data_IF_428512019380
#
_entry.id   IF_428512019380
#
_cell.length_a   1.000
_cell.length_b   1.000
_cell.length_c   1.000
_cell.angle_alpha   90.00
_cell.angle_beta   90.00
_cell.angle_gamma   90.00
#
_symmetry.space_group_name_H-M   'P 1'
#
loop_
_entity.id
_entity.type
_entity.pdbx_description
1 polymer ?
#
# COMPACT_ATOMS: atom_id res chain seq x y z
N UNK A 1 28.39 -5.56 -6.59
CA UNK A 1 27.47 -5.27 -5.46
C UNK A 1 25.92 -5.77 -6.16
N UNK A 2 25.38 -5.83 -5.70
CA UNK A 2 24.11 -6.13 -6.36
C UNK A 2 22.84 -5.13 -5.74
N UNK A 3 22.17 -4.11 -6.17
CA UNK A 3 21.92 -3.31 -5.66
C UNK A 3 20.58 -3.57 -4.72
N UNK A 4 19.88 -3.80 -4.06
CA UNK A 4 18.48 -4.26 -3.31
C UNK A 4 17.91 -2.44 -2.40
N UNK A 5 16.91 -2.32 -3.37
CA UNK A 5 15.69 -1.39 -3.23
C UNK A 5 14.95 -1.32 -1.81
N UNK A 6 14.49 -0.63 -0.99
CA UNK A 6 13.86 -0.79 -0.53
C UNK A 6 13.06 0.76 -0.15
N UNK A 7 11.60 0.79 0.25
CA UNK A 7 10.59 1.79 0.39
C UNK A 7 9.91 1.36 1.31
N UNK A 8 9.37 2.20 2.14
CA UNK A 8 8.42 1.81 3.31
C UNK A 8 8.03 3.89 3.59
N UNK A 9 6.60 3.73 4.53
CA UNK A 9 6.19 4.81 5.02
C UNK A 9 5.28 4.46 6.01
N UNK A 10 5.15 5.27 6.95
CA UNK A 10 4.74 4.87 8.33
C UNK A 10 3.29 5.60 8.57
N UNK A 11 2.65 6.26 7.41
CA UNK A 11 1.63 6.95 7.16
C UNK A 11 0.70 5.48 6.36
N UNK A 12 1.14 4.58 6.05
CA UNK A 12 0.21 3.12 6.33
C UNK A 12 -0.10 2.45 7.28
N UNK A 13 0.10 2.77 8.98
CA UNK A 13 -0.08 2.57 9.83
C UNK A 13 -1.00 2.94 10.31
N UNK A 14 -2.21 3.86 9.35
CA UNK A 14 -3.30 4.77 9.92
C UNK A 14 -4.04 4.11 9.48
N UNK A 15 -4.18 2.95 8.47
CA UNK A 15 -5.16 2.23 7.69
C UNK A 15 -5.04 0.83 8.78
N UNK A 16 -6.20 1.11 9.48
CA UNK A 16 -6.89 0.20 10.09
C UNK A 16 -8.85 0.09 10.19
N UNK A 17 -9.00 -0.88 10.56
CA UNK A 17 -10.58 -1.04 10.74
C UNK A 17 -10.74 -0.77 12.33
N UNK A 18 -12.08 0.24 11.88
CA UNK A 18 -12.13 1.15 13.48
C UNK A 18 -13.16 0.44 14.14
N UNK A 19 -13.87 -0.31 13.32
CA UNK A 19 -15.09 -1.20 13.56
C UNK A 19 -15.05 -2.93 14.08
N UNK A 20 -13.90 -3.35 13.49
CA UNK A 20 -13.45 -4.75 14.09
C UNK A 20 -12.39 -5.24 14.42
N UNK A 21 -12.16 -5.06 15.81
CA UNK A 21 -10.65 -5.61 16.29
C UNK A 21 -9.79 -6.79 16.11
N UNK A 22 -11.01 -7.81 15.71
CA UNK A 22 -10.64 -8.93 15.22
C UNK A 22 -10.03 -8.81 13.94
N UNK A 23 -10.10 -8.11 13.30
CA UNK A 23 -9.42 -8.06 11.87
C UNK A 23 -7.78 -8.66 11.72
N UNK A 24 -8.03 -9.70 10.94
CA UNK A 24 -6.37 -10.31 10.47
C UNK A 24 -5.82 -9.03 9.98
N UNK A 25 -5.65 -8.06 9.04
CA UNK A 25 -5.36 -7.17 8.48
C UNK A 25 -5.32 -5.52 9.38
N UNK A 26 -3.88 -5.37 10.31
CA UNK A 26 -3.81 -4.31 11.18
C UNK A 26 -2.45 -4.01 10.98
N UNK A 27 -2.13 -2.71 11.22
CA UNK A 27 -0.58 -2.17 11.07
C UNK A 27 0.52 -2.84 11.22
N UNK A 28 0.12 -3.03 12.32
CA UNK A 28 1.31 -4.18 13.33
C UNK A 28 2.21 -5.03 12.38
N UNK A 29 1.20 -5.33 11.72
CA UNK A 29 1.73 -6.41 10.00
C UNK A 29 3.20 -5.92 9.81
N UNK A 30 2.94 -4.51 9.25
CA UNK A 30 3.51 -3.34 8.44
C UNK A 30 5.44 -3.29 9.83
N UNK A 31 4.44 -3.02 10.77
CA UNK A 31 5.61 -2.49 11.80
C UNK A 31 6.46 -3.59 12.28
N UNK A 32 6.02 -4.82 12.25
CA UNK A 32 6.61 -6.40 12.63
C UNK A 32 7.43 -6.30 11.65
N UNK A 33 7.28 -6.44 10.57
CA UNK A 33 8.13 -6.66 9.34
C UNK A 33 8.98 -5.96 9.38
N UNK A 34 8.94 -4.43 9.14
CA UNK A 34 10.08 -3.59 9.25
C UNK A 34 10.85 -3.37 10.54
N UNK A 35 10.65 -3.31 11.79
CA UNK A 35 11.39 -3.88 12.92
C UNK A 35 11.99 -4.93 12.65
N UNK A 36 11.83 -5.86 11.96
CA UNK A 36 12.52 -7.56 11.73
C UNK A 36 13.99 -6.82 10.60
N UNK A 37 13.33 -6.22 9.64
CA UNK A 37 14.12 -6.06 8.82
C UNK A 37 15.15 -5.50 9.22
N UNK A 38 14.97 -4.25 9.89
CA UNK A 38 16.07 -3.40 10.42
C UNK A 38 16.90 -4.05 11.96
N UNK A 39 16.15 -5.05 12.97
CA UNK A 39 17.01 -5.78 13.89
C UNK A 39 18.05 -6.82 12.98
N UNK A 40 17.31 -7.36 11.96
CA UNK A 40 18.49 -8.31 11.20
C UNK A 40 19.52 -7.59 10.30
N UNK A 41 19.81 -6.17 10.62
CA UNK A 41 20.76 -5.23 9.74
C UNK A 41 20.67 -5.50 7.92
N UNK A 42 19.01 -6.36 7.80
CA UNK A 42 18.72 -6.03 6.15
C UNK A 42 18.65 -4.67 5.60
N UNK A 43 18.01 -3.48 6.04
CA UNK A 43 17.80 -2.82 5.86
C UNK A 43 19.46 -2.01 5.49
N UNK A 44 20.27 -1.83 6.22
CA UNK A 44 21.51 -1.60 6.55
C UNK A 44 21.72 -1.53 4.98
N UNK A 45 21.72 -2.86 4.34
CA UNK A 45 22.41 -3.41 2.95
C UNK A 45 21.00 -2.58 1.38
N UNK A 46 20.30 -2.29 2.29
CA UNK A 46 19.22 -1.54 0.70
C UNK A 46 19.53 -0.10 1.08
N UNK A 47 19.13 0.13 -0.54
CA UNK A 47 19.01 1.65 -0.89
C UNK A 47 17.64 2.06 -0.75
N UNK A 48 17.19 3.06 0.48
CA UNK A 48 16.73 3.24 0.22
C UNK A 48 15.87 4.28 -0.39
N UNK A 49 14.50 4.35 -1.07
CA UNK A 49 14.17 5.15 -1.67
C UNK A 49 12.93 6.06 -1.22
N UNK A 50 12.96 6.85 -1.16
CA UNK A 50 11.38 8.06 -1.08
C UNK A 50 10.15 7.58 -1.47
N UNK A 51 9.02 7.41 -0.36
CA UNK A 51 7.71 7.04 -0.89
C UNK A 51 7.20 8.01 -1.95
N UNK A 52 6.53 7.32 -2.95
CA UNK A 52 5.64 8.68 -4.07
C UNK A 52 4.66 8.20 -3.54
N UNK A 53 3.04 9.23 -4.17
CA UNK A 53 1.84 8.80 -4.81
C UNK A 53 1.82 8.06 -6.10
N UNK A 54 0.73 7.49 -6.36
CA UNK A 54 0.68 7.19 -7.83
C UNK A 54 -0.15 7.99 -8.20
N UNK A 55 -0.27 8.58 -9.23
CA UNK A 55 -0.86 9.52 -9.91
C UNK A 55 -2.26 8.68 -10.75
N UNK A 56 -3.39 9.14 -10.97
CA UNK A 56 -4.51 8.85 -11.45
C UNK A 56 -4.86 8.25 -12.84
N UNK A 57 -3.28 8.74 -13.75
CA UNK A 57 -3.56 7.61 -14.71
C UNK A 57 -2.92 6.51 -14.56
N UNK A 58 -1.72 6.27 -13.66
CA UNK A 58 -1.40 5.04 -13.33
C UNK A 58 -2.05 4.05 -12.82
N UNK A 59 -3.17 5.09 -12.13
CA UNK A 59 -4.10 4.22 -11.16
C UNK A 59 -5.22 3.05 -11.95
N UNK A 60 -5.62 4.44 -13.30
CA UNK A 60 -6.60 3.92 -13.95
C UNK A 60 -5.89 3.08 -15.40
N UNK A 61 -4.89 2.62 -15.63
CA UNK A 61 -3.91 1.67 -16.46
C UNK A 61 -4.96 0.01 -15.98
N UNK A 62 -5.22 0.02 -14.86
CA UNK A 62 -6.04 -1.39 -13.97
C UNK A 62 -7.26 -0.84 -13.54
N UNK A 63 -7.55 -0.07 -13.22
CA UNK A 63 -9.20 0.35 -12.70
C UNK A 63 -9.81 1.22 -13.40
N UNK A 64 -11.54 0.84 -13.35
CA UNK A 64 -12.35 1.64 -13.80
C UNK A 64 -12.22 3.69 -13.21
N UNK A 65 -12.37 5.13 -13.91
CA UNK A 65 -12.90 5.93 -13.07
C UNK A 65 -13.77 6.06 -11.95
N UNK A 66 -14.71 5.26 -12.18
CA UNK A 66 -15.75 5.14 -11.29
C UNK A 66 -15.42 4.42 -9.95
N UNK A 67 -14.75 3.66 -10.02
CA UNK A 67 -14.08 2.43 -8.92
C UNK A 67 -13.23 3.60 -8.30
N UNK A 68 -12.33 3.97 -8.84
CA UNK A 68 -11.29 5.56 -8.46
C UNK A 68 -11.68 6.55 -7.82
N UNK A 69 -12.89 6.91 -8.56
CA UNK A 69 -14.13 7.86 -8.10
C UNK A 69 -14.51 7.51 -6.53
N UNK A 70 -15.06 6.39 -6.38
CA UNK A 70 -15.81 5.89 -5.42
C UNK A 70 -14.77 5.74 -4.15
N UNK A 71 -13.86 5.16 -4.19
CA UNK A 71 -13.21 5.39 -3.19
C UNK A 71 -12.13 6.44 -2.88
N UNK A 72 -12.10 7.10 -4.05
CA UNK A 72 -11.20 8.76 -3.59
C UNK A 72 -12.33 9.66 -2.55
N UNK A 73 -13.76 9.31 -2.70
CA UNK A 73 -14.81 10.25 -2.62
C UNK A 73 -14.99 9.52 -1.04
N UNK A 74 -14.10 7.95 -0.89
CA UNK A 74 -14.58 7.61 0.54
C UNK A 74 -13.79 8.23 1.72
N UNK A 75 -12.67 9.25 1.79
CA UNK A 75 -12.58 10.10 2.37
C UNK A 75 -13.04 11.18 3.04
N UNK A 76 -14.58 11.46 2.15
CA UNK A 76 -15.18 12.67 2.99
C UNK A 76 -16.57 11.64 3.88
N UNK A 77 -16.28 10.55 3.98
CA UNK A 77 -17.23 10.12 4.78
C UNK A 77 -16.96 9.72 6.31
N UNK A 78 -18.18 9.91 6.82
CA UNK A 78 -17.83 9.29 8.10
C UNK A 78 -17.88 7.46 8.22
N UNK A 79 -17.65 7.21 9.92
CA UNK A 79 -17.15 6.06 10.51
C UNK A 79 -18.48 4.89 9.84
N UNK A 80 -19.58 5.05 10.07
CA UNK A 80 -20.76 4.53 9.59
C UNK A 80 -21.34 3.94 8.05
N UNK A 81 -21.03 5.14 7.57
CA UNK A 81 -21.04 5.58 6.40
C UNK A 81 -19.54 4.44 4.92
N UNK A 82 -18.65 4.36 6.01
CA UNK A 82 -17.65 3.55 5.93
C UNK A 82 -17.66 2.49 5.89
N UNK A 83 -17.92 2.25 6.75
CA UNK A 83 -18.67 0.40 7.12
C UNK A 83 -19.86 -0.07 6.40
N UNK A 84 -20.82 0.30 5.79
CA UNK A 84 -21.78 0.55 4.60
C UNK A 84 -20.72 0.41 3.22
N UNK A 85 -20.24 0.89 3.36
CA UNK A 85 -19.38 1.51 2.12
C UNK A 85 -18.28 -0.05 1.67
N UNK A 86 -17.44 -0.28 2.86
CA UNK A 86 -16.89 -1.40 3.19
C UNK A 86 -17.74 -2.84 2.65
N UNK A 87 -19.10 -2.84 3.28
CA UNK A 87 -19.92 -4.11 3.08
C UNK A 87 -20.30 -4.55 2.09
N UNK A 88 -20.09 -3.47 0.86
CA UNK A 88 -20.19 -3.69 -0.26
C UNK A 88 -19.15 -4.51 -0.92
N UNK A 89 -18.16 -4.80 -0.48
CA UNK A 89 -17.08 -5.99 -1.05
C UNK A 89 -17.01 -6.65 -0.22
N UNK A 90 -16.05 -7.41 -0.93
CA UNK A 90 -15.69 -8.84 0.33
C UNK A 90 -14.46 -8.85 1.40
N UNK A 91 -14.82 -9.33 2.46
CA UNK A 91 -13.06 -8.79 3.53
C UNK A 91 -12.38 -7.77 3.13
N UNK A 92 -13.11 -6.32 2.76
CA UNK A 92 -12.01 -5.27 3.16
C UNK A 92 -12.98 -4.39 3.94
N UNK A 93 -11.63 -3.37 4.66
CA UNK A 93 -12.40 -2.35 5.26
C UNK A 93 -11.85 -1.04 4.65
N UNK A 94 -12.76 0.19 4.96
CA UNK A 94 -11.69 1.50 4.73
C UNK A 94 -12.02 2.53 5.76
N UNK A 95 -11.20 3.45 6.06
CA UNK A 95 -10.86 4.27 7.01
C UNK A 95 -10.79 5.84 6.21
N UNK A 96 -10.27 6.94 6.76
CA UNK A 96 -9.96 8.63 6.37
C UNK A 96 -9.11 8.19 5.29
N UNK A 97 -7.81 7.49 5.95
CA UNK A 97 -6.65 6.87 5.35
C UNK A 97 -6.70 6.20 4.18
N UNK A 98 -7.44 5.56 4.26
CA UNK A 98 -7.27 4.24 2.32
C UNK A 98 -7.02 4.63 1.55
N UNK A 99 -8.03 5.87 0.90
CA UNK A 99 -7.06 5.90 -0.64
C UNK A 99 -5.81 6.69 -0.51
N UNK A 100 -5.27 7.44 0.42
CA UNK A 100 -3.92 7.72 0.45
C UNK A 100 -2.78 6.90 0.75
N UNK A 101 -3.44 5.32 1.95
CA UNK A 101 -2.68 4.29 1.47
C UNK A 101 -2.25 3.68 0.43
N UNK A 102 -3.36 3.45 -0.16
CA UNK A 102 -3.30 2.72 -1.54
C UNK A 102 -2.44 3.78 -2.46
N UNK A 103 -3.10 4.70 -2.54
CA UNK A 103 -1.85 5.75 -3.72
C UNK A 103 -0.73 5.53 -3.34
N UNK A 104 -0.21 5.77 -2.34
CA UNK A 104 0.84 5.81 -1.73
C UNK A 104 1.39 4.41 -1.78
N UNK A 105 1.06 3.51 -1.98
CA UNK A 105 1.55 2.09 -2.17
C UNK A 105 1.57 1.35 -3.41
N UNK A 106 0.34 1.98 -4.22
CA UNK A 106 0.86 1.59 -5.61
C UNK A 106 1.91 2.31 -6.24
N UNK A 107 2.37 3.72 -6.00
CA UNK A 107 3.39 4.91 -6.69
C UNK A 107 4.81 4.16 -5.89
N UNK A 108 4.49 3.40 -4.61
CA UNK A 108 6.02 3.07 -4.03
C UNK A 108 6.70 1.45 -5.24
N UNK A 109 5.24 1.11 -5.30
CA UNK A 109 5.46 -0.29 -6.63
C UNK A 109 6.00 0.20 -7.48
N UNK A 110 5.14 1.15 -8.09
CA UNK A 110 5.81 1.87 -9.57
C UNK A 110 7.38 2.44 -9.60
N UNK A 111 7.84 2.86 -8.12
CA UNK A 111 8.67 3.53 -8.39
C UNK A 111 10.12 2.25 -7.98
N UNK A 112 9.64 1.85 -7.12
CA UNK A 112 10.73 0.39 -7.02
C UNK A 112 10.82 -0.16 -8.52
N UNK A 113 10.30 -0.52 -9.19
CA UNK A 113 10.24 -1.53 -10.61
C UNK A 113 10.57 0.09 -11.41
N UNK A 114 10.73 1.16 -11.49
CA UNK A 114 11.38 2.10 -12.48
C UNK A 114 12.91 1.99 -12.02
N UNK A 115 13.37 2.03 -11.03
CA UNK A 115 14.65 1.99 -10.69
C UNK A 115 14.96 0.73 -11.07
N UNK A 116 14.30 -0.48 -10.99
CA UNK A 116 14.94 -1.83 -11.55
C UNK A 116 14.96 -1.69 -12.75
N UNK A 117 14.62 -1.17 -13.82
CA UNK A 117 14.53 -1.00 -15.28
C UNK A 117 15.57 0.09 -15.38
N UNK A 118 15.73 1.19 -15.26
CA UNK A 118 16.76 1.66 -14.91
C UNK A 118 18.35 1.79 -14.89
N UNK A 119 17.98 1.05 -13.77
CA UNK A 119 19.66 0.26 -13.92
C UNK A 119 19.81 -1.02 -13.82
N UNK A 120 19.11 -1.50 -14.62
CA UNK A 120 19.47 -2.86 -15.61
C UNK A 120 20.21 -4.10 -14.33
N UNK A 121 19.19 -3.99 -13.62
CA UNK A 121 19.53 -5.05 -12.28
C UNK A 121 19.43 -6.55 -12.63
N UNK A 122 20.38 -7.34 -12.55
CA UNK A 122 19.65 -9.30 -13.17
C UNK A 122 19.32 -9.64 -12.22
N UNK A 123 19.21 -9.30 -10.85
CA UNK A 123 18.73 -9.79 -9.65
C UNK A 123 17.51 -9.00 -8.29
N UNK A 124 16.29 -10.06 -8.09
CA UNK A 124 15.59 -9.31 -7.84
C UNK A 124 14.89 -9.58 -6.24
N UNK A 125 15.03 -9.06 -5.19
CA UNK A 125 14.29 -9.48 -4.04
C UNK A 125 13.30 -8.00 -4.13
N UNK A 126 12.44 -8.22 -4.23
CA UNK A 126 11.33 -6.90 -3.48
C UNK A 126 10.66 -7.36 -2.18
N UNK A 127 11.01 -6.33 -1.60
CA UNK A 127 10.04 -6.33 0.05
C UNK A 127 9.65 -5.17 -0.23
N UNK A 128 8.11 -4.99 -0.50
CA UNK A 128 7.58 -3.75 -0.55
C UNK A 128 6.30 -4.08 0.63
N UNK A 129 6.50 -3.75 1.25
CA UNK A 129 5.49 -4.00 2.75
C UNK A 129 4.28 -3.24 2.49
N UNK A 130 2.91 -4.01 1.88
CA UNK A 130 1.90 -3.12 1.47
C UNK A 130 0.99 -3.82 2.63
N UNK A 131 0.62 -3.22 2.87
CA UNK A 131 -0.56 -3.49 4.15
C UNK A 131 -2.11 -3.26 3.81
N UNK A 132 -2.25 -3.11 2.48
CA UNK A 132 -3.68 -2.62 2.10
C UNK A 132 -4.13 -3.78 0.85
N UNK A 133 -5.38 -3.93 1.15
CA UNK A 133 -6.27 -5.45 0.56
C UNK A 133 -6.30 -5.27 -1.28
N UNK A 134 -5.83 -4.00 -1.48
CA UNK A 134 -5.95 -3.59 -3.02
C UNK A 134 -5.59 -3.98 -3.55
N UNK A 135 -5.06 -4.83 -4.18
CA UNK A 135 -4.50 -6.19 -4.81
C UNK A 135 -5.42 -7.18 -5.27
N UNK A 136 -6.29 -7.42 -4.43
CA UNK A 136 -7.68 -8.38 -4.33
C UNK A 136 -8.71 -7.92 -5.35
N UNK A 137 -8.97 -6.70 -5.61
CA UNK A 137 -9.56 -6.01 -6.05
C UNK A 137 -9.77 -5.83 -7.84
N UNK A 138 -8.36 -5.98 -8.26
CA UNK A 138 -8.23 -6.17 -9.99
C UNK A 138 -8.75 -7.25 -10.84
N UNK A 139 -9.65 -7.80 -10.05
CA UNK A 139 -10.84 -9.07 -10.63
C UNK A 139 -12.08 -8.46 -10.86
N UNK A 140 -12.53 -7.01 -10.35
CA UNK A 140 -13.93 -6.60 -10.58
C UNK A 140 -14.01 -5.29 -11.50
#
# INVERSE_FOLDING_TARGET
MSKTFYISDSSLLKHRCEWDSTHIEIPERLEKICSRLERCGILDQCQRLPPRFANEAEIQLVHSNEYFNKIKDSKGLNLEELEVLSSQFEDIYLNEYTFDAAMKSAGCAIQLMENVLDNRITRFKWICCNSTPWTSCCSQ
#
